data_IF_637547872907
#
_entry.id   IF_637547872907
#
_cell.length_a   1.000
_cell.length_b   1.000
_cell.length_c   1.000
_cell.angle_alpha   90.00
_cell.angle_beta   90.00
_cell.angle_gamma   90.00
#
_symmetry.space_group_name_H-M   'P 1'
#
loop_
_entity.id
_entity.type
_entity.pdbx_description
1 polymer ?
#
# COMPACT_ATOMS: atom_id res chain seq x y z
N UNK A 1 31.89 43.33 2.14
CA UNK A 1 32.47 42.30 2.34
C UNK A 1 31.06 41.07 2.29
N UNK A 2 30.71 40.87 0.68
CA UNK A 2 31.61 39.47 0.29
C UNK A 2 30.92 38.38 0.86
N UNK A 3 30.05 37.05 0.54
CA UNK A 3 29.25 36.85 -0.87
C UNK A 3 28.02 35.95 -0.77
N UNK A 4 27.29 36.51 -1.52
CA UNK A 4 26.17 36.01 -1.88
C UNK A 4 26.32 35.51 -2.89
N UNK A 5 26.17 33.97 -3.41
CA UNK A 5 25.69 33.65 -5.02
C UNK A 5 26.01 31.77 -4.83
N UNK A 6 24.61 31.55 -5.50
CA UNK A 6 24.52 30.54 -5.85
C UNK A 6 25.23 28.96 -5.56
N UNK A 7 24.05 27.97 -5.14
CA UNK A 7 24.34 26.32 -5.75
C UNK A 7 22.84 26.25 -6.06
N UNK A 8 22.57 25.76 -7.27
CA UNK A 8 21.16 25.23 -7.28
C UNK A 8 21.64 24.00 -7.61
N UNK A 9 20.94 22.93 -7.44
CA UNK A 9 20.85 21.12 -8.59
C UNK A 9 21.66 20.14 -7.81
N UNK A 10 20.89 19.31 -6.98
CA UNK A 10 20.84 17.92 -7.66
C UNK A 10 19.93 17.46 -6.73
N UNK A 11 18.62 16.25 -7.84
CA UNK A 11 18.05 15.27 -7.39
C UNK A 11 18.86 14.01 -7.29
N UNK A 12 18.26 12.97 -6.17
CA UNK A 12 18.70 11.75 -6.57
C UNK A 12 17.96 10.89 -7.36
N UNK A 13 18.41 10.90 -8.72
CA UNK A 13 17.81 9.78 -9.30
C UNK A 13 19.67 9.03 -9.64
N UNK A 14 18.73 7.80 -8.71
CA UNK A 14 19.56 6.39 -8.28
C UNK A 14 18.77 5.57 -8.26
N UNK A 15 18.52 4.80 -8.92
CA UNK A 15 17.53 3.48 -9.12
C UNK A 15 16.95 2.91 -10.44
N UNK A 16 17.91 3.44 -11.24
CA UNK A 16 17.85 3.25 -13.02
C UNK A 16 18.72 2.47 -13.79
N UNK A 17 20.01 2.23 -12.82
CA UNK A 17 21.18 1.83 -13.24
C UNK A 17 21.93 0.79 -13.59
N UNK A 18 21.28 -0.61 -12.82
CA UNK A 18 21.56 -2.04 -13.01
C UNK A 18 20.51 -2.78 -13.77
N UNK A 19 19.75 -2.94 -14.62
CA UNK A 19 19.08 -2.91 -15.28
C UNK A 19 19.91 -3.38 -16.73
N UNK A 20 20.43 -2.10 -17.01
CA UNK A 20 21.20 -1.98 -18.36
C UNK A 20 22.24 -2.38 -18.63
N UNK A 21 23.00 -3.27 -17.71
CA UNK A 21 24.26 -3.81 -17.88
C UNK A 21 24.44 -5.47 -17.90
N UNK A 22 23.08 -5.84 -18.55
CA UNK A 22 23.31 -8.30 -18.21
C UNK A 22 23.35 -8.33 -19.75
N UNK A 23 22.39 -6.99 -20.86
CA UNK A 23 21.85 -7.57 -22.04
C UNK A 23 22.87 -7.55 -22.83
N UNK A 24 24.44 -7.07 -22.51
CA UNK A 24 25.74 -7.15 -23.62
C UNK A 24 26.25 -8.38 -23.77
N UNK A 25 26.50 -9.34 -22.71
CA UNK A 25 27.64 -10.18 -22.47
C UNK A 25 27.12 -11.43 -22.54
N UNK A 26 26.23 -12.35 -23.17
CA UNK A 26 25.41 -13.70 -23.47
C UNK A 26 25.68 -13.86 -25.35
N UNK A 27 26.16 -13.05 -26.28
CA UNK A 27 26.29 -13.02 -27.56
C UNK A 27 27.57 -13.00 -27.72
N UNK A 28 28.22 -14.49 -28.70
CA UNK A 28 29.32 -14.78 -29.06
C UNK A 28 30.74 -16.15 -28.39
N UNK A 29 30.02 -16.93 -28.29
CA UNK A 29 31.71 -17.76 -28.55
C UNK A 29 31.14 -19.44 -29.07
N UNK A 30 31.45 -19.37 -30.57
CA UNK A 30 31.30 -21.09 -31.00
C UNK A 30 32.24 -20.60 -31.99
N UNK A 31 33.14 -21.53 -31.77
CA UNK A 31 34.56 -21.79 -32.38
C UNK A 31 34.59 -22.74 -34.14
N UNK A 32 35.03 -22.42 -34.64
CA UNK A 32 35.13 -23.19 -35.98
C UNK A 32 35.55 -24.73 -36.15
N UNK A 33 35.20 -25.36 -36.44
CA UNK A 33 35.59 -26.65 -36.83
C UNK A 33 35.67 -27.10 -38.26
N UNK A 34 36.57 -27.22 -39.07
CA UNK A 34 37.10 -27.82 -40.43
C UNK A 34 36.53 -29.32 -40.67
N UNK A 35 35.99 -29.40 -41.16
CA UNK A 35 35.91 -31.04 -41.64
C UNK A 35 35.29 -30.86 -43.28
N UNK A 36 36.15 -31.16 -44.32
CA UNK A 36 35.25 -31.74 -45.55
C UNK A 36 34.74 -33.12 -45.65
N UNK A 37 34.20 -33.35 -46.51
CA UNK A 37 34.23 -34.72 -47.65
C UNK A 37 32.83 -34.29 -48.30
N UNK A 38 32.58 -34.14 -49.37
CA UNK A 38 32.32 -34.65 -50.68
C UNK A 38 30.82 -34.90 -50.85
N UNK A 39 30.14 -34.77 -51.93
CA UNK A 39 28.75 -35.25 -52.29
C UNK A 39 28.92 -36.27 -53.17
N UNK A 40 27.72 -36.56 -53.15
CA UNK A 40 27.24 -37.52 -53.79
C UNK A 40 25.22 -37.23 -54.04
N UNK A 41 24.12 -37.42 -55.16
CA UNK A 41 22.83 -36.96 -54.65
C UNK A 41 21.60 -37.76 -54.68
N UNK A 42 20.97 -37.36 -54.26
CA UNK A 42 19.43 -37.26 -54.90
C UNK A 42 18.45 -38.38 -54.08
N UNK A 43 17.68 -38.44 -52.83
CA UNK A 43 16.31 -39.07 -52.73
C UNK A 43 15.43 -38.18 -52.01
N UNK A 44 13.96 -38.02 -52.88
CA UNK A 44 13.48 -37.32 -51.87
C UNK A 44 12.80 -37.73 -50.96
N UNK A 45 13.00 -36.71 -49.85
CA UNK A 45 12.12 -36.87 -48.69
C UNK A 45 13.03 -35.62 -47.80
N UNK A 46 12.38 -34.20 -48.17
CA UNK A 46 12.93 -33.46 -47.82
C UNK A 46 12.19 -33.16 -45.94
N UNK A 47 12.84 -33.31 -45.06
CA UNK A 47 12.20 -32.78 -43.44
C UNK A 47 10.75 -32.00 -44.08
N UNK A 48 9.75 -32.26 -43.24
CA UNK A 48 8.91 -31.58 -43.01
C UNK A 48 9.14 -30.48 -42.33
N UNK A 49 9.44 -29.44 -42.65
CA UNK A 49 9.71 -28.42 -41.89
C UNK A 49 8.52 -27.57 -41.02
N UNK A 50 8.02 -28.10 -40.15
CA UNK A 50 7.45 -28.48 -39.30
C UNK A 50 6.55 -26.55 -39.63
N UNK A 51 5.92 -26.33 -39.73
CA UNK A 51 5.28 -24.76 -39.87
C UNK A 51 4.59 -24.74 -38.49
N UNK A 52 4.45 -25.47 -37.40
CA UNK A 52 3.66 -24.83 -36.86
C UNK A 52 4.62 -24.69 -35.47
N UNK A 53 6.06 -24.92 -36.00
CA UNK A 53 7.23 -24.33 -34.89
C UNK A 53 7.64 -23.03 -35.26
N UNK A 54 8.03 -22.90 -37.06
CA UNK A 54 8.29 -21.35 -37.13
C UNK A 54 7.20 -20.38 -37.00
N UNK A 55 5.80 -20.71 -37.06
CA UNK A 55 4.75 -19.60 -36.62
C UNK A 55 4.54 -19.87 -35.01
N UNK A 56 5.77 -20.54 -34.07
CA UNK A 56 5.77 -20.47 -32.77
C UNK A 56 6.70 -19.64 -32.24
N UNK A 57 8.07 -19.96 -32.97
CA UNK A 57 9.35 -18.85 -33.02
C UNK A 57 8.62 -17.88 -33.63
N UNK A 58 7.79 -17.52 -34.52
CA UNK A 58 7.59 -15.88 -34.91
C UNK A 58 6.64 -15.67 -33.74
N UNK A 59 5.55 -16.48 -33.10
CA UNK A 59 4.96 -15.32 -31.83
C UNK A 59 5.84 -15.58 -31.02
N UNK A 60 6.52 -16.40 -30.45
CA UNK A 60 7.89 -15.91 -29.66
C UNK A 60 8.42 -14.64 -29.66
N UNK A 61 9.07 -14.24 -30.71
CA UNK A 61 9.83 -13.10 -31.00
C UNK A 61 8.91 -11.89 -31.11
N UNK A 62 7.74 -12.04 -31.49
CA UNK A 62 6.14 -10.71 -30.93
C UNK A 62 6.43 -10.65 -29.81
N UNK A 63 5.85 -12.04 -29.38
CA UNK A 63 5.75 -11.82 -27.73
C UNK A 63 7.25 -10.71 -27.25
N UNK A 64 7.98 -11.43 -27.22
CA UNK A 64 9.40 -10.58 -26.88
C UNK A 64 9.76 -9.44 -27.02
N UNK A 65 8.96 -8.60 -28.03
CA UNK A 65 9.09 -7.11 -28.59
C UNK A 65 7.95 -6.95 -27.70
N UNK A 66 6.73 -6.98 -27.17
CA UNK A 66 6.25 -6.55 -26.74
C UNK A 66 6.31 -6.55 -25.33
N UNK A 67 7.42 -7.68 -24.26
CA UNK A 67 7.92 -7.64 -23.67
C UNK A 67 8.72 -6.31 -23.05
N UNK A 68 9.68 -6.46 -24.76
CA UNK A 68 10.64 -5.10 -24.49
C UNK A 68 10.05 -4.19 -24.17
N UNK A 69 8.90 -3.78 -24.83
CA UNK A 69 8.13 -2.40 -24.74
C UNK A 69 7.51 -2.46 -23.80
N UNK A 70 6.71 -3.29 -22.85
CA UNK A 70 6.46 -3.56 -21.24
C UNK A 70 7.61 -2.80 -20.40
N UNK A 71 8.82 -3.87 -20.44
CA UNK A 71 9.70 -3.05 -19.45
C UNK A 71 10.21 -1.58 -19.91
N UNK A 72 10.16 -0.73 -21.14
CA UNK A 72 10.56 0.77 -21.74
C UNK A 72 9.58 1.17 -20.53
N UNK A 73 8.24 0.67 -20.54
CA UNK A 73 6.91 1.86 -20.34
C UNK A 73 7.77 1.60 -18.69
N UNK A 74 7.85 0.11 -17.92
CA UNK A 74 8.08 0.63 -16.68
C UNK A 74 9.02 1.36 -16.23
N UNK A 75 10.65 1.91 -17.62
CA UNK A 75 11.43 2.97 -16.94
C UNK A 75 10.97 4.16 -17.38
N UNK A 76 10.29 4.48 -18.26
CA UNK A 76 9.39 5.25 -18.41
C UNK A 76 8.31 5.90 -17.27
N UNK A 77 7.62 5.04 -16.29
CA UNK A 77 6.69 5.07 -14.94
C UNK A 77 5.26 5.29 -15.79
N UNK A 78 5.62 4.63 -17.12
CA UNK A 78 4.05 4.42 -17.82
C UNK A 78 3.31 2.93 -17.26
N UNK A 79 2.98 2.99 -16.19
CA UNK A 79 2.84 1.52 -15.75
C UNK A 79 1.37 0.64 -16.06
N UNK A 80 0.55 1.83 -16.28
CA UNK A 80 -1.11 1.65 -17.17
C UNK A 80 -0.57 0.61 -18.44
N UNK A 81 -0.09 1.69 -19.45
CA UNK A 81 0.79 1.17 -20.52
C UNK A 81 1.33 -0.02 -20.69
N UNK A 82 2.25 -0.32 -19.55
CA UNK A 82 3.10 -1.40 -19.76
C UNK A 82 2.06 -2.79 -18.82
N UNK A 83 0.73 -2.57 -18.54
CA UNK A 83 0.28 -3.82 -17.87
C UNK A 83 -0.17 -4.52 -19.42
N UNK A 84 -0.68 -3.70 -20.08
CA UNK A 84 -1.28 -3.51 -21.33
C UNK A 84 -0.12 -4.61 -22.65
N UNK A 85 1.19 -4.19 -22.32
CA UNK A 85 2.13 -4.57 -23.22
C UNK A 85 2.46 -6.24 -22.82
N UNK A 86 2.47 -6.24 -21.29
CA UNK A 86 2.74 -7.42 -20.97
C UNK A 86 2.01 -8.55 -21.38
N UNK A 87 0.46 -7.81 -20.82
CA UNK A 87 -0.35 -9.00 -21.41
C UNK A 87 -0.49 -9.50 -22.85
N UNK A 88 -0.40 -8.39 -23.65
CA UNK A 88 -0.17 -9.08 -25.12
C UNK A 88 0.96 -10.13 -25.06
N UNK A 89 2.15 -9.60 -24.49
CA UNK A 89 3.31 -10.91 -24.56
C UNK A 89 2.97 -12.19 -24.30
N UNK A 90 2.19 -12.23 -22.42
CA UNK A 90 1.34 -13.21 -22.31
C UNK A 90 0.85 -13.59 -22.70
N UNK A 91 -0.38 -13.28 -24.17
CA UNK A 91 -1.11 -13.73 -25.01
C UNK A 91 -0.53 -14.62 -25.93
N UNK A 92 0.79 -14.36 -26.26
CA UNK A 92 1.43 -15.01 -27.34
C UNK A 92 2.12 -15.65 -26.99
N UNK A 93 2.87 -15.97 -25.74
CA UNK A 93 3.86 -16.89 -25.11
C UNK A 93 3.54 -17.26 -24.01
N UNK A 94 2.60 -17.94 -22.99
CA UNK A 94 1.73 -17.93 -22.16
C UNK A 94 2.95 -18.24 -21.04
N UNK A 95 4.25 -19.27 -21.18
CA UNK A 95 4.98 -19.88 -20.56
C UNK A 95 6.45 -19.09 -20.60
N UNK A 96 6.33 -17.86 -20.46
CA UNK A 96 7.45 -16.93 -20.68
C UNK A 96 7.36 -16.01 -18.91
N UNK A 97 8.29 -16.90 -17.98
CA UNK A 97 8.03 -15.79 -16.39
C UNK A 97 7.95 -14.63 -16.30
N UNK A 98 9.17 -13.78 -17.14
CA UNK A 98 9.49 -12.64 -17.01
C UNK A 98 8.54 -11.84 -17.73
N UNK A 99 7.31 -11.58 -18.24
CA UNK A 99 6.29 -11.08 -18.91
C UNK A 99 5.25 -10.71 -17.69
N UNK A 100 5.18 -12.45 -17.07
CA UNK A 100 4.66 -12.34 -15.45
C UNK A 100 5.02 -11.74 -14.72
N UNK A 101 6.59 -11.45 -14.65
CA UNK A 101 7.19 -10.60 -13.24
C UNK A 101 7.05 -8.81 -14.34
N UNK A 102 7.04 -8.75 -15.48
CA UNK A 102 7.35 -7.44 -15.71
C UNK A 102 5.45 -6.77 -15.72
N UNK A 103 4.12 -7.60 -16.02
CA UNK A 103 2.89 -7.60 -14.82
C UNK A 103 2.85 -7.10 -13.78
N UNK A 104 3.49 -8.07 -12.79
CA UNK A 104 3.31 -7.81 -11.79
C UNK A 104 3.59 -6.75 -10.98
N UNK A 105 5.23 -6.31 -11.32
CA UNK A 105 5.70 -5.14 -11.10
C UNK A 105 4.58 -3.94 -11.55
N UNK A 106 3.94 -3.72 -12.70
CA UNK A 106 3.45 -2.97 -13.17
C UNK A 106 1.81 -2.62 -12.02
N UNK A 107 1.85 -3.92 -11.83
CA UNK A 107 0.33 -3.81 -11.22
C UNK A 107 0.37 -3.48 -9.27
N UNK A 108 1.89 -3.82 -9.22
CA UNK A 108 2.36 -3.33 -7.80
C UNK A 108 2.23 -2.14 -7.56
N UNK A 109 3.36 -1.42 -8.85
CA UNK A 109 3.56 0.37 -8.93
C UNK A 109 1.88 1.28 -9.18
N UNK A 110 0.74 -0.02 -9.55
CA UNK A 110 -0.18 0.81 -9.64
C UNK A 110 -1.62 0.58 -8.49
N UNK A 111 -0.73 0.08 -7.32
CA UNK A 111 -1.28 -0.47 -6.03
C UNK A 111 -2.33 -1.24 -5.87
N UNK A 112 -2.51 -2.32 -7.17
CA UNK A 112 -2.96 -3.18 -7.32
C UNK A 112 -2.33 -4.65 -7.10
N UNK A 113 -1.80 -4.58 -5.49
CA UNK A 113 -1.11 -5.79 -5.27
C UNK A 113 -1.67 -7.07 -4.74
N UNK A 114 -2.82 -7.12 -4.61
CA UNK A 114 -3.80 -8.25 -4.43
C UNK A 114 -3.30 -9.34 -6.26
N UNK A 115 -3.86 -8.29 -7.24
CA UNK A 115 -3.18 -8.95 -8.78
C UNK A 115 -2.08 -9.04 -8.89
N UNK A 116 -1.19 -8.62 -8.44
CA UNK A 116 0.54 -8.65 -8.18
C UNK A 116 0.84 -9.70 -7.51
N UNK A 117 0.56 -10.20 -6.79
CA UNK A 117 0.63 -11.51 -5.75
C UNK A 117 0.12 -12.86 -6.57
N UNK A 118 -1.00 -12.97 -7.04
CA UNK A 118 -1.65 -13.90 -8.01
C UNK A 118 -0.81 -14.04 -9.66
N UNK A 119 -0.42 -12.75 -9.67
CA UNK A 119 0.26 -12.60 -11.07
C UNK A 119 2.01 -12.96 -10.99
N UNK A 120 2.46 -12.55 -9.68
CA UNK A 120 3.89 -13.00 -9.57
C UNK A 120 3.85 -14.60 -8.79
N UNK A 121 3.18 -15.21 -8.24
CA UNK A 121 2.63 -16.85 -7.93
C UNK A 121 2.83 -17.65 -8.97
N UNK A 122 2.20 -17.01 -10.41
CA UNK A 122 1.78 -17.58 -11.74
C UNK A 122 3.30 -17.53 -12.29
N UNK A 123 4.37 -16.26 -12.65
CA UNK A 123 5.57 -16.08 -12.12
C UNK A 123 6.40 -17.26 -12.03
N UNK A 124 6.32 -17.56 -10.16
CA UNK A 124 7.08 -18.71 -9.86
C UNK A 124 6.69 -20.19 -10.16
N UNK A 125 5.38 -20.28 -10.62
CA UNK A 125 5.24 -21.41 -11.32
C UNK A 125 5.49 -21.93 -12.48
N UNK A 126 6.06 -20.89 -13.23
CA UNK A 126 7.16 -20.81 -14.26
C UNK A 126 8.31 -21.08 -14.15
N UNK A 127 8.58 -19.90 -13.23
CA UNK A 127 10.12 -20.40 -12.59
C UNK A 127 9.79 -20.40 -11.62
N UNK A 128 10.88 -20.86 -10.81
CA UNK A 128 10.59 -20.74 -9.36
C UNK A 128 11.78 -19.96 -9.08
N UNK A 129 12.81 -19.74 -9.82
CA UNK A 129 14.25 -19.31 -9.51
C UNK A 129 14.25 -17.59 -10.20
N UNK A 130 13.26 -17.14 -10.54
CA UNK A 130 12.85 -15.83 -10.85
C UNK A 130 12.77 -15.05 -9.50
N UNK A 131 14.01 -14.76 -9.04
CA UNK A 131 14.43 -13.76 -8.13
C UNK A 131 13.37 -12.48 -7.98
N UNK A 132 13.51 -11.49 -9.13
CA UNK A 132 12.73 -11.26 -9.05
C UNK A 132 11.41 -10.72 -8.56
N UNK A 133 10.20 -11.92 -8.52
CA UNK A 133 9.54 -12.25 -8.25
C UNK A 133 9.53 -12.75 -7.04
N UNK A 134 10.22 -13.14 -6.39
CA UNK A 134 10.76 -13.18 -5.18
C UNK A 134 10.92 -12.01 -4.37
N UNK A 135 11.50 -11.13 -4.67
CA UNK A 135 11.76 -9.99 -4.24
C UNK A 135 10.85 -9.13 -4.05
N UNK A 136 9.68 -8.86 -5.57
CA UNK A 136 8.50 -8.17 -5.04
C UNK A 136 6.94 -8.73 -4.21
N UNK A 137 7.15 -10.30 -4.16
CA UNK A 137 6.19 -10.80 -3.44
C UNK A 137 6.97 -9.93 -2.15
N UNK A 138 8.39 -10.51 -1.65
CA UNK A 138 8.51 -10.20 -0.49
C UNK A 138 8.34 -8.49 -0.23
N UNK A 139 8.20 -7.45 -0.99
CA UNK A 139 8.30 -5.85 -0.70
C UNK A 139 6.59 -6.04 -0.29
N UNK A 140 5.66 -6.90 -1.13
CA UNK A 140 4.50 -6.47 -1.03
C UNK A 140 4.22 -7.32 0.65
N UNK A 141 4.26 -8.44 0.86
CA UNK A 141 3.96 -8.81 1.82
C UNK A 141 5.29 -8.34 3.24
N UNK A 142 5.85 -7.62 2.55
CA UNK A 142 6.34 -6.41 3.84
C UNK A 142 5.48 -5.29 4.05
N UNK A 143 4.73 -4.66 3.30
CA UNK A 143 4.08 -4.07 2.95
C UNK A 143 2.84 -4.11 3.51
N UNK A 144 2.54 -5.46 3.59
CA UNK A 144 1.01 -5.83 4.34
C UNK A 144 1.52 -6.47 5.98
N UNK A 145 2.16 -5.91 6.35
CA UNK A 145 2.82 -6.40 7.35
C UNK A 145 3.19 -7.89 7.85
N UNK A 146 3.11 -9.17 7.03
CA UNK A 146 3.35 -10.13 6.55
C UNK A 146 4.94 -11.02 6.50
N UNK A 147 5.51 -10.66 7.80
CA UNK A 147 6.83 -10.70 8.19
C UNK A 147 7.00 -11.81 7.68
N UNK A 148 6.33 -13.01 8.16
CA UNK A 148 7.48 -14.64 8.29
C UNK A 148 7.19 -14.69 6.75
N UNK A 149 6.06 -14.01 5.98
CA UNK A 149 5.73 -14.34 4.34
C UNK A 149 6.83 -13.49 3.62
N UNK A 150 7.18 -12.35 3.94
CA UNK A 150 8.14 -11.13 3.50
C UNK A 150 9.46 -12.15 3.49
N UNK A 151 9.68 -12.30 4.96
CA UNK A 151 11.50 -13.15 5.09
C UNK A 151 11.29 -14.39 3.90
N UNK A 152 10.25 -15.43 3.87
CA UNK A 152 10.83 -16.25 3.00
C UNK A 152 11.26 -16.11 1.74
N UNK A 153 10.31 -14.89 0.88
CA UNK A 153 10.79 -14.38 -0.04
C UNK A 153 11.79 -13.61 -0.09
N UNK A 154 12.16 -12.96 0.63
CA UNK A 154 13.96 -12.28 0.16
C UNK A 154 14.73 -13.23 0.80
N UNK A 155 14.77 -14.60 1.88
CA UNK A 155 15.46 -15.41 1.72
C UNK A 155 15.53 -15.95 0.34
N UNK A 156 15.37 -16.28 -0.66
CA UNK A 156 14.76 -17.08 -1.78
C UNK A 156 15.40 -15.94 -2.47
N UNK A 157 15.10 -14.93 -2.55
CA UNK A 157 15.89 -13.74 -3.83
C UNK A 157 17.46 -13.23 -3.30
N UNK A 158 17.59 -13.60 -1.84
CA UNK A 158 18.95 -13.41 -1.64
C UNK A 158 19.70 -14.98 -2.19
N UNK A 159 19.16 -16.15 -1.72
CA UNK A 159 19.73 -17.26 -2.35
C UNK A 159 20.21 -17.19 -3.73
N UNK A 160 19.21 -16.29 -4.56
CA UNK A 160 19.26 -16.28 -5.83
C UNK A 160 20.36 -15.19 -6.72
N UNK A 161 20.14 -14.30 -5.84
CA UNK A 161 21.53 -13.15 -6.15
C UNK A 161 21.84 -13.02 -5.01
N UNK A 162 23.20 -13.16 -4.30
CA UNK A 162 23.62 -12.63 -2.89
C UNK A 162 24.38 -11.20 -2.66
N UNK A 163 24.45 -10.58 -4.09
CA UNK A 163 25.27 -9.20 -4.05
C UNK A 163 24.43 -8.68 -3.80
N UNK A 164 22.67 -8.50 -4.36
CA UNK A 164 21.92 -7.88 -4.33
C UNK A 164 21.78 -6.66 -2.96
N UNK A 165 22.24 -5.57 -3.24
CA UNK A 165 22.18 -4.17 -1.66
C UNK A 165 20.77 -4.34 -1.36
N UNK A 166 19.79 -4.15 -2.51
CA UNK A 166 18.55 -3.39 -2.01
C UNK A 166 17.89 -4.87 -1.01
N UNK A 167 17.80 -6.20 -1.72
CA UNK A 167 17.32 -7.61 -1.23
C UNK A 167 18.27 -7.43 0.23
N UNK A 168 19.32 -6.78 0.75
CA UNK A 168 20.25 -7.37 1.65
C UNK A 168 19.37 -6.19 2.58
N UNK A 169 19.20 -4.93 1.94
CA UNK A 169 18.70 -3.93 3.29
C UNK A 169 17.15 -4.77 3.57
N UNK A 170 16.18 -5.09 2.66
CA UNK A 170 14.80 -5.36 2.61
C UNK A 170 15.02 -6.70 3.94
N UNK A 171 16.09 -7.28 3.65
CA UNK A 171 16.45 -8.43 4.60
C UNK A 171 16.50 -7.84 5.75
N UNK A 172 17.77 -7.12 5.44
CA UNK A 172 17.90 -6.60 7.34
C UNK A 172 16.86 -6.09 7.56
N UNK A 173 15.85 -5.65 7.65
CA UNK A 173 15.14 -4.15 7.92
C UNK A 173 13.88 -5.45 8.58
N UNK A 174 13.58 -6.15 7.89
CA UNK A 174 12.65 -7.62 7.97
C UNK A 174 12.75 -8.52 9.13
N UNK A 175 13.60 -8.61 8.97
CA UNK A 175 14.67 -9.28 10.32
C UNK A 175 14.69 -8.82 11.53
N UNK A 176 14.78 -7.11 11.38
CA UNK A 176 15.18 -6.18 12.38
C UNK A 176 13.57 -6.62 13.00
N UNK A 177 12.75 -6.14 12.45
CA UNK A 177 10.89 -6.33 12.98
C UNK A 177 10.53 -7.71 13.18
N UNK A 178 10.65 -9.09 12.59
CA UNK A 178 10.37 -9.79 12.99
C UNK A 178 10.85 -10.52 14.42
N UNK A 179 12.45 -10.21 15.08
CA UNK A 179 12.89 -9.67 15.90
C UNK A 179 12.26 -9.19 16.66
N UNK A 180 12.25 -7.81 16.46
CA UNK A 180 10.95 -7.13 17.35
C UNK A 180 9.84 -7.70 18.00
N UNK A 181 8.71 -8.50 16.99
CA UNK A 181 7.80 -9.10 17.16
C UNK A 181 7.89 -10.38 18.38
N UNK A 182 9.05 -11.07 17.46
CA UNK A 182 9.25 -12.49 18.33
C UNK A 182 8.91 -12.76 19.82
N UNK A 183 9.79 -11.30 20.13
CA UNK A 183 9.78 -11.10 21.39
C UNK A 183 8.30 -10.69 22.35
N UNK A 184 7.52 -10.55 21.57
CA UNK A 184 6.06 -10.10 21.82
C UNK A 184 5.44 -11.24 22.65
N UNK A 185 4.59 -10.84 23.72
CA UNK A 185 3.56 -11.87 24.07
C UNK A 185 2.52 -11.24 23.34
N UNK A 186 1.43 -12.24 22.68
CA UNK A 186 0.03 -12.06 22.31
C UNK A 186 -0.75 -12.40 22.98
N UNK A 187 -2.00 -11.74 22.93
CA UNK A 187 -3.69 -12.00 23.39
C UNK A 187 -4.35 -12.17 22.91
N UNK A 188 -5.20 -13.46 21.99
CA UNK A 188 -5.67 -13.12 21.91
C UNK A 188 -7.24 -12.88 21.83
N UNK A 189 -8.17 -12.36 21.14
CA UNK A 189 -9.57 -12.36 21.01
C UNK A 189 -10.17 -12.23 20.02
N UNK A 190 -11.91 -12.34 19.97
CA UNK A 190 -12.36 -12.84 18.85
C UNK A 190 -11.76 -12.03 16.95
N UNK A 191 -11.55 -11.10 17.58
CA UNK A 191 -11.69 -9.97 16.35
C UNK A 191 -10.23 -8.82 16.61
N UNK A 192 -9.35 -9.39 17.12
CA UNK A 192 -7.99 -8.89 17.61
C UNK A 192 -7.07 -9.45 18.10
N UNK A 193 -6.18 -9.50 17.68
CA UNK A 193 -4.30 -10.06 18.14
C UNK A 193 -3.38 -8.69 19.28
N UNK A 194 -3.59 -9.23 19.90
CA UNK A 194 -2.56 -7.46 20.84
C UNK A 194 -1.73 -8.35 21.49
N UNK A 195 -0.62 -7.45 21.11
CA UNK A 195 0.56 -7.86 21.15
C UNK A 195 1.27 -6.77 22.17
N UNK A 196 2.35 -7.65 22.93
CA UNK A 196 2.51 -6.43 24.09
C UNK A 196 4.21 -6.75 24.72
N UNK A 197 5.27 -6.10 25.30
CA UNK A 197 6.45 -6.45 25.51
C UNK A 197 6.57 -6.95 26.75
N UNK A 198 6.02 -7.17 27.58
CA UNK A 198 6.10 -7.73 29.04
C UNK A 198 4.92 -8.16 29.39
N UNK A 199 5.18 -9.31 30.22
CA UNK A 199 4.39 -9.81 31.37
C UNK A 199 3.32 -9.32 32.04
N UNK A 200 4.20 -8.29 32.58
CA UNK A 200 3.75 -7.33 33.45
C UNK A 200 2.49 -6.53 32.64
N UNK A 201 2.41 -6.08 31.58
CA UNK A 201 1.52 -4.96 31.12
C UNK A 201 0.31 -6.21 30.44
N UNK A 202 0.31 -7.51 30.99
CA UNK A 202 -1.10 -8.48 30.64
C UNK A 202 -2.41 -7.77 30.65
N UNK A 203 -2.25 -7.14 32.13
CA UNK A 203 -3.76 -6.65 32.70
C UNK A 203 -4.41 -5.79 31.39
N UNK A 204 -3.39 -4.73 31.23
CA UNK A 204 -3.78 -3.31 30.31
C UNK A 204 -3.99 -3.84 28.76
N UNK A 205 -3.25 -4.82 28.36
CA UNK A 205 -3.21 -5.58 27.21
C UNK A 205 -4.92 -5.92 26.85
N UNK A 206 -5.22 -6.86 28.14
CA UNK A 206 -6.35 -7.41 28.25
C UNK A 206 -7.16 -6.32 28.16
N UNK A 207 -7.37 -5.35 29.03
CA UNK A 207 -8.34 -4.38 29.57
C UNK A 207 -8.53 -3.59 27.76
N UNK A 208 -7.26 -2.81 27.22
CA UNK A 208 -7.54 -2.68 25.20
C UNK A 208 -8.15 -3.51 24.61
N UNK A 209 -7.86 -4.94 24.14
CA UNK A 209 -8.53 -6.06 24.06
C UNK A 209 -10.05 -6.39 23.65
N UNK A 210 -10.49 -5.79 25.62
CA UNK A 210 -11.61 -6.38 25.44
C UNK A 210 -12.38 -4.59 24.86
N UNK A 211 -11.81 -3.38 24.98
CA UNK A 211 -12.21 -2.30 24.42
C UNK A 211 -12.26 -2.39 23.28
N UNK A 212 -11.21 -2.79 22.33
CA UNK A 212 -11.23 -2.96 21.09
C UNK A 212 -12.38 -4.20 20.43
N UNK A 213 -13.29 -4.77 21.29
CA UNK A 213 -14.22 -5.46 21.24
C UNK A 213 -15.56 -4.87 21.44
N UNK A 214 -15.36 -4.24 22.25
CA UNK A 214 -16.42 -3.00 22.45
C UNK A 214 -16.67 -2.46 21.14
N UNK A 215 -15.25 -1.60 20.57
CA UNK A 215 -15.69 -0.61 19.52
C UNK A 215 -15.87 -1.30 18.17
N UNK A 216 -15.56 -2.46 18.07
CA UNK A 216 -15.67 -3.20 17.21
C UNK A 216 -17.36 -3.58 16.96
N UNK A 217 -18.08 -3.83 17.56
CA UNK A 217 -19.35 -3.70 18.46
C UNK A 217 -20.08 -2.52 17.62
N UNK A 218 -19.79 -1.63 18.41
CA UNK A 218 -20.51 0.31 18.53
C UNK A 218 -19.79 0.65 16.59
N UNK A 219 -18.57 0.70 16.49
CA UNK A 219 -18.35 1.07 15.15
C UNK A 219 -19.12 0.40 14.01
N UNK A 220 -19.13 -1.00 14.17
CA UNK A 220 -19.37 -2.10 13.29
C UNK A 220 -20.75 -2.14 13.23
N UNK A 221 -21.59 -1.60 14.07
CA UNK A 221 -23.32 -1.39 14.17
C UNK A 221 -23.72 -0.09 13.68
N UNK A 222 -22.99 0.78 13.72
CA UNK A 222 -23.13 2.30 13.00
C UNK A 222 -22.92 2.15 11.88
N UNK A 223 -22.24 1.85 11.15
CA UNK A 223 -21.88 1.49 10.05
C UNK A 223 -22.17 0.31 9.10
N UNK A 224 -22.93 -0.80 9.78
CA UNK A 224 -23.42 -1.78 9.35
C UNK A 224 -22.47 -2.46 8.82
N UNK A 225 -21.09 -2.78 9.07
CA UNK A 225 -19.96 -3.40 8.70
C UNK A 225 -19.12 -4.17 9.96
N UNK A 226 -18.92 -5.48 9.74
CA UNK A 226 -18.08 -6.23 10.36
C UNK A 226 -17.16 -6.80 9.33
N UNK A 227 -15.93 -5.88 10.06
CA UNK A 227 -14.94 -6.20 9.08
C UNK A 227 -14.62 -7.81 9.37
N UNK A 228 -14.48 -8.62 8.32
CA UNK A 228 -13.99 -9.93 8.31
C UNK A 228 -12.09 -10.17 8.84
N UNK A 229 -11.95 -11.53 9.66
CA UNK A 229 -10.77 -12.17 9.97
C UNK A 229 -10.26 -11.27 11.51
N UNK A 230 -9.27 -11.05 11.37
CA UNK A 230 -8.62 -10.39 13.06
C UNK A 230 -7.92 -8.94 12.27
N UNK A 231 -7.56 -8.12 13.43
CA UNK A 231 -6.63 -6.79 13.82
C UNK A 231 -5.85 -7.24 14.37
N UNK A 232 -3.87 -6.56 13.51
CA UNK A 232 -3.55 -6.91 15.07
C UNK A 232 -3.05 -5.38 15.89
N UNK A 233 -3.22 -5.36 17.07
CA UNK A 233 -2.86 -4.49 17.61
C UNK A 233 -1.51 -4.30 18.39
N UNK A 234 -0.48 -3.08 18.51
CA UNK A 234 0.57 -3.61 19.11
C UNK A 234 0.87 -2.60 20.27
N UNK A 235 1.10 -2.47 21.69
CA UNK A 235 1.13 -1.89 22.44
C UNK A 235 2.26 -1.40 22.89
N UNK A 236 3.06 -0.33 22.97
CA UNK A 236 4.10 0.04 23.46
C UNK A 236 4.29 0.95 24.67
N UNK A 237 5.33 0.89 25.27
CA UNK A 237 5.60 2.14 25.90
C UNK A 237 6.15 3.51 25.26
N UNK A 238 5.52 4.66 25.73
CA UNK A 238 5.29 5.91 25.36
C UNK A 238 7.15 6.55 24.75
N UNK A 239 8.28 5.85 25.23
CA UNK A 239 9.60 6.16 24.48
C UNK A 239 9.16 5.52 23.27
N UNK A 240 9.13 4.01 23.33
CA UNK A 240 9.50 3.14 22.40
C UNK A 240 8.30 3.29 20.85
N UNK A 241 6.66 3.80 21.41
CA UNK A 241 6.53 4.51 20.30
C UNK A 241 6.55 5.32 19.40
N UNK A 242 7.36 6.36 20.33
CA UNK A 242 7.94 7.64 19.29
C UNK A 242 8.44 6.67 18.31
N UNK A 243 10.06 5.82 18.83
CA UNK A 243 10.74 5.22 18.09
C UNK A 243 10.30 4.14 17.01
N UNK A 244 9.47 3.64 17.17
CA UNK A 244 9.02 2.50 16.54
C UNK A 244 7.81 2.90 15.08
N UNK A 245 7.11 4.13 15.76
CA UNK A 245 6.47 5.02 14.57
C UNK A 245 6.82 6.27 13.86
N UNK A 246 7.48 6.28 14.28
CA UNK A 246 8.70 7.79 13.89
C UNK A 246 7.21 8.96 13.86
N UNK A 247 6.65 8.48 14.48
CA UNK A 247 5.33 9.91 14.44
C UNK A 247 5.62 11.21 15.65
N UNK A 248 4.95 12.28 15.26
CA UNK A 248 5.41 13.24 15.93
C UNK A 248 5.34 13.28 17.41
N UNK A 249 5.50 14.23 18.50
CA UNK A 249 5.03 13.87 19.87
C UNK A 249 3.78 13.86 20.36
N UNK A 250 2.78 14.36 19.38
CA UNK A 250 1.40 14.52 20.06
C UNK A 250 0.75 12.66 19.40
N UNK A 251 1.45 12.22 18.41
CA UNK A 251 0.20 10.87 18.12
C UNK A 251 0.77 9.96 19.08
N UNK A 252 -0.97 9.62 19.18
CA UNK A 252 -1.24 8.73 20.63
C UNK A 252 -1.15 7.34 20.21
N UNK A 253 -1.77 7.20 18.62
CA UNK A 253 -1.73 6.01 17.88
C UNK A 253 -1.29 6.50 16.30
N UNK A 254 -1.29 5.27 15.69
CA UNK A 254 -1.25 5.04 14.55
C UNK A 254 -1.66 3.56 13.81
N UNK A 255 -2.16 4.38 12.83
CA UNK A 255 -2.59 2.89 11.81
C UNK A 255 -2.01 3.15 10.51
N UNK A 256 -1.44 1.84 10.46
CA UNK A 256 -0.35 1.79 9.12
C UNK A 256 -1.16 0.09 8.39
N UNK A 257 -2.17 -0.32 8.94
CA UNK A 257 -1.86 -2.15 8.47
C UNK A 257 -2.19 -2.77 9.97
N UNK A 258 -1.56 -2.38 11.17
CA UNK A 258 -1.79 -2.72 12.25
C UNK A 258 -1.98 -1.37 13.10
N UNK A 259 -2.86 -1.51 14.17
CA UNK A 259 -3.13 -0.23 15.29
C UNK A 259 -1.90 -0.43 16.63
N UNK A 260 -1.45 0.71 16.25
CA UNK A 260 -0.47 0.82 17.48
C UNK A 260 -0.80 1.81 18.21
N UNK A 261 -0.55 1.18 19.27
CA UNK A 261 -1.06 2.59 20.39
C UNK A 261 -0.05 2.16 21.71
N UNK A 262 -0.10 3.57 22.28
CA UNK A 262 0.80 4.02 23.30
C UNK A 262 0.50 3.99 24.60
N UNK A 263 1.39 2.73 25.24
CA UNK A 263 0.58 2.62 26.85
C UNK A 263 0.75 3.72 27.87
N UNK A 264 1.33 4.83 27.84
CA UNK A 264 2.22 6.01 28.71
C UNK A 264 0.50 6.61 28.55
N UNK A 265 0.16 6.48 27.33
CA UNK A 265 -1.09 7.46 26.95
C UNK A 265 -2.60 7.07 27.56
N UNK A 266 -3.14 6.04 28.12
CA UNK A 266 -3.68 5.37 28.34
C UNK A 266 -4.06 5.04 30.14
N UNK A 267 -2.75 4.79 30.70
CA UNK A 267 -2.61 5.00 32.12
C UNK A 267 -3.16 6.19 32.98
N UNK A 268 -4.46 6.05 32.81
CA UNK A 268 -4.91 7.31 34.07
C UNK A 268 -6.60 7.58 33.50
N UNK A 269 -6.90 7.73 32.57
CA UNK A 269 -8.10 8.19 32.48
C UNK A 269 -8.73 6.84 31.26
N UNK A 270 -10.05 6.32 31.45
CA UNK A 270 -10.79 5.41 30.92
C UNK A 270 -11.08 5.67 29.37
N UNK A 271 -11.88 7.45 29.45
CA UNK A 271 -12.02 7.99 28.29
C UNK A 271 -11.05 8.51 27.40
N UNK A 272 -10.08 8.99 28.14
CA UNK A 272 -8.92 9.14 26.72
C UNK A 272 -8.76 7.71 26.20
N UNK A 273 -8.48 6.56 26.39
CA UNK A 273 -7.96 5.17 26.25
C UNK A 273 -9.28 4.85 24.86
N UNK A 274 -10.43 4.93 25.15
CA UNK A 274 -11.58 4.75 24.35
C UNK A 274 -11.94 5.55 23.06
N UNK A 275 -11.84 6.57 23.26
CA UNK A 275 -11.52 7.43 22.26
C UNK A 275 -9.97 7.47 20.99
N UNK A 276 -9.30 7.09 21.75
CA UNK A 276 -7.71 6.25 21.05
C UNK A 276 -8.00 5.29 20.47
N UNK A 277 -8.73 3.84 20.88
CA UNK A 277 -9.11 2.98 20.68
C UNK A 277 -9.89 3.17 19.61
N UNK A 278 -10.95 4.09 19.46
CA UNK A 278 -12.17 4.58 18.50
C UNK A 278 -11.71 4.73 17.29
N UNK A 279 -10.49 6.13 17.36
CA UNK A 279 -9.67 6.49 16.67
C UNK A 279 -9.59 5.52 16.09
N UNK A 280 -8.43 4.65 16.11
CA UNK A 280 -7.10 3.83 15.29
C UNK A 280 -8.09 2.61 14.40
N UNK A 281 -9.43 2.15 15.52
CA UNK A 281 -10.40 1.40 15.35
C UNK A 281 -10.77 1.58 13.75
N UNK A 282 -11.14 3.49 13.58
CA UNK A 282 -12.10 3.43 12.62
C UNK A 282 -11.24 3.73 11.46
N UNK A 283 -9.42 4.04 11.64
CA UNK A 283 -8.77 3.92 10.85
C UNK A 283 -8.67 2.59 9.91
N UNK A 284 -8.74 1.48 11.10
CA UNK A 284 -8.64 0.10 10.33
C UNK A 284 -9.74 -0.41 9.32
N UNK A 285 -11.05 0.17 10.13
CA UNK A 285 -12.30 0.00 9.01
C UNK A 285 -12.75 0.59 7.93
N UNK A 286 -11.78 1.98 7.59
CA UNK A 286 -12.15 2.66 6.82
C UNK A 286 -11.14 2.01 5.68
N UNK A 287 -9.74 2.18 6.33
CA UNK A 287 -9.22 1.60 5.59
C UNK A 287 -9.25 0.05 4.42
N UNK A 288 -9.69 -1.16 5.51
CA UNK A 288 -10.79 -2.03 4.67
C UNK A 288 -11.75 -2.02 3.86
N UNK A 289 -12.43 -0.90 4.20
CA UNK A 289 -13.59 -0.88 3.13
C UNK A 289 -13.61 -0.14 2.11
N UNK A 290 -12.26 0.90 1.83
CA UNK A 290 -11.71 1.67 0.72
C UNK A 290 -10.56 0.75 0.38
N UNK A 291 -10.07 0.26 0.70
CA UNK A 291 -8.96 -0.55 0.01
C UNK A 291 -7.88 0.77 0.39
N UNK A 292 -7.73 1.28 1.21
CA UNK A 292 -6.65 2.27 1.51
C UNK A 292 -6.90 3.64 0.71
N UNK A 293 -8.23 3.92 -0.76
CA UNK A 293 -8.01 4.39 -0.89
C UNK A 293 -8.84 5.30 -0.88
N UNK A 294 -9.30 5.79 0.67
CA UNK A 294 -9.98 6.51 0.91
C UNK A 294 -8.96 8.11 0.78
N UNK A 295 -9.37 9.36 0.72
CA UNK A 295 -8.81 10.40 1.32
C UNK A 295 -8.24 10.89 2.53
N UNK A 296 -8.05 11.08 2.71
CA UNK A 296 -6.39 11.65 4.37
C UNK A 296 -8.23 11.99 5.18
N UNK A 297 -8.74 13.34 4.41
CA UNK A 297 -9.58 14.08 5.33
C UNK A 297 -11.28 13.31 5.75
N UNK A 298 -11.55 12.11 4.77
CA UNK A 298 -12.35 11.47 5.22
C UNK A 298 -12.31 10.48 6.42
N UNK A 299 -11.06 9.90 6.45
CA UNK A 299 -10.80 9.04 6.87
C UNK A 299 -10.82 9.34 8.71
N UNK A 300 -9.75 10.53 8.36
CA UNK A 300 -9.50 11.52 9.58
C UNK A 300 -11.34 12.01 10.46
N UNK A 301 -12.06 12.25 9.56
CA UNK A 301 -13.01 12.96 9.95
C UNK A 301 -13.57 11.86 10.38
N UNK A 302 -13.82 10.74 9.63
CA UNK A 302 -14.85 9.80 10.33
C UNK A 302 -14.21 8.97 11.78
N UNK A 303 -13.03 8.79 12.21
CA UNK A 303 -12.56 8.86 13.01
C UNK A 303 -12.83 9.18 14.20
N UNK A 304 -12.66 10.87 13.97
CA UNK A 304 -12.93 12.15 15.37
C UNK A 304 -14.79 11.79 15.47
N UNK A 305 -15.68 11.73 14.16
CA UNK A 305 -17.03 11.41 14.29
C UNK A 305 -17.46 10.06 15.15
N UNK A 306 -16.47 8.62 15.50
CA UNK A 306 -16.69 7.59 16.00
C UNK A 306 -16.06 8.05 17.29
N UNK A 307 -15.55 8.82 17.56
CA UNK A 307 -14.92 9.16 18.88
C UNK A 307 -16.05 9.83 20.04
N UNK A 308 -16.95 10.39 18.95
CA UNK A 308 -17.73 10.85 19.73
C UNK A 308 -18.22 12.40 19.73
N UNK A 309 -17.42 13.03 18.92
CA UNK A 309 -17.50 14.51 18.30
C UNK A 309 -15.86 14.95 18.70
N UNK A 310 -15.78 16.06 17.65
CA UNK A 310 -14.36 17.12 18.15
C UNK A 310 -14.70 17.75 19.08
N UNK A 311 -13.84 16.94 20.83
CA UNK A 311 -13.70 17.30 21.73
C UNK A 311 -13.78 19.56 21.31
N UNK A 312 -14.71 20.45 22.76
CA UNK A 312 -14.70 21.43 22.03
C UNK A 312 -14.29 22.59 21.35
N UNK A 313 -12.84 21.90 21.62
CA UNK A 313 -11.46 22.69 20.75
C UNK A 313 -11.95 22.73 19.44
N UNK A 314 -12.75 21.87 18.24
CA UNK A 314 -13.17 21.41 17.33
C UNK A 314 -13.56 22.75 16.40
N UNK A 315 -15.18 22.79 16.81
CA UNK A 315 -16.15 23.73 16.86
C UNK A 315 -15.61 25.34 17.51
N UNK A 316 -15.15 25.67 18.58
CA UNK A 316 -14.48 26.74 18.95
C UNK A 316 -13.21 27.24 17.91
N UNK A 317 -12.73 26.00 17.35
CA UNK A 317 -11.40 26.53 16.23
C UNK A 317 -11.71 27.21 15.19
N UNK A 318 -12.70 26.38 14.71
CA UNK A 318 -13.30 26.79 13.71
C UNK A 318 -13.89 28.02 13.65
N UNK A 319 -14.70 28.46 14.70
CA UNK A 319 -15.44 29.46 14.60
C UNK A 319 -14.12 30.71 14.76
N UNK A 320 -13.08 30.45 15.10
CA UNK A 320 -12.26 31.83 15.45
C UNK A 320 -10.78 31.35 14.73
N UNK A 321 -11.24 30.69 13.53
CA UNK A 321 -10.03 30.34 12.52
C UNK A 321 -11.31 30.20 11.23
N UNK A 322 -12.20 30.32 10.94
CA UNK A 322 -13.12 30.40 9.66
C UNK A 322 -12.40 31.27 8.16
N UNK A 323 -11.40 32.24 8.42
CA UNK A 323 -11.08 32.70 7.31
C UNK A 323 -9.40 31.58 7.04
N UNK A 324 -8.99 30.95 7.47
CA UNK A 324 -7.68 29.58 7.02
C UNK A 324 -8.73 28.49 6.80
N UNK A 325 -9.15 28.33 5.46
CA UNK A 325 -9.19 27.04 4.87
C UNK A 325 -8.81 26.47 4.28
N UNK A 326 -8.58 25.05 4.13
CA UNK A 326 -8.18 24.34 3.02
C UNK A 326 -8.94 23.60 2.58
N UNK A 327 -9.45 23.74 1.19
CA UNK A 327 -10.45 23.37 0.34
C UNK A 327 -9.96 21.21 0.63
N UNK A 328 -11.08 20.65 0.30
CA UNK A 328 -10.81 19.39 0.89
C UNK A 328 -10.36 18.41 -0.09
N UNK A 329 -10.24 19.07 -1.72
CA UNK A 329 -9.50 18.27 -2.38
C UNK A 329 -8.48 18.65 -2.06
N UNK A 330 -7.13 19.63 -1.30
CA UNK A 330 -6.19 19.68 -1.17
C UNK A 330 -5.43 19.10 0.17
N UNK A 331 -6.83 17.95 1.05
CA UNK A 331 -6.54 17.22 1.86
C UNK A 331 -6.76 15.68 1.49
N UNK A 332 -6.38 15.46 0.77
CA UNK A 332 -6.59 13.75 -0.01
C UNK A 332 -5.10 13.27 0.22
N UNK A 333 -4.45 14.24 0.66
CA UNK A 333 -2.73 13.70 1.10
C UNK A 333 -2.64 13.36 2.90
N UNK A 334 -1.23 12.69 3.02
CA UNK A 334 -0.73 12.87 4.57
C UNK A 334 -0.71 14.83 4.88
N UNK A 335 -1.32 14.57 6.48
CA UNK A 335 -1.93 15.60 7.40
C UNK A 335 -0.12 15.61 8.00
N UNK A 336 0.54 14.46 8.32
CA UNK A 336 1.82 14.85 8.38
C UNK A 336 3.17 15.75 7.48
N UNK A 337 2.57 16.03 6.37
CA UNK A 337 3.48 16.84 5.61
C UNK A 337 3.49 18.23 5.66
N UNK A 338 1.72 18.93 6.25
CA UNK A 338 1.10 19.71 6.69
C UNK A 338 1.94 20.26 8.03
N UNK A 339 2.29 22.01 7.91
CA UNK A 339 2.50 22.74 8.83
C UNK A 339 1.70 22.74 9.68
N UNK A 340 2.05 22.47 11.20
CA UNK A 340 1.25 22.28 12.30
C UNK A 340 0.20 22.95 12.47
N UNK A 341 -0.25 24.10 12.32
CA UNK A 341 -1.18 25.13 12.50
C UNK A 341 -2.28 24.94 11.37
N UNK A 342 -1.64 24.17 10.27
CA UNK A 342 -2.46 24.06 9.38
C UNK A 342 -2.84 22.73 9.09
N UNK A 343 -2.55 21.89 9.77
CA UNK A 343 -2.82 20.67 10.11
C UNK A 343 -3.66 20.34 11.35
N UNK A 344 -3.88 21.64 11.61
CA UNK A 344 -5.00 21.65 12.96
C UNK A 344 -6.31 21.78 12.55
N UNK A 345 -6.03 22.86 11.57
CA UNK A 345 -7.25 23.12 10.45
C UNK A 345 -7.78 22.37 10.11
N UNK A 346 -6.93 21.57 9.01
CA UNK A 346 -7.23 20.21 8.30
C UNK A 346 -8.07 19.39 8.76
N UNK A 347 -7.68 18.38 10.24
CA UNK A 347 -8.17 18.07 11.31
C UNK A 347 -9.70 18.51 11.77
N UNK A 348 -9.93 19.62 11.65
CA UNK A 348 -11.45 20.08 11.95
C UNK A 348 -11.90 20.61 10.83
N UNK A 349 -11.54 20.75 9.66
CA UNK A 349 -12.55 20.78 8.43
C UNK A 349 -12.60 19.22 7.94
N UNK A 350 -12.23 18.17 8.54
CA UNK A 350 -12.25 16.54 7.89
C UNK A 350 -13.67 16.68 8.83
N UNK A 351 -13.35 16.42 10.16
CA UNK A 351 -14.72 16.25 11.23
C UNK A 351 -15.85 17.47 11.16
N UNK A 352 -15.83 18.80 10.54
CA UNK A 352 -17.17 19.24 10.07
C UNK A 352 -17.65 19.09 8.72
N UNK A 353 -16.55 18.18 7.67
CA UNK A 353 -17.13 18.20 6.31
C UNK A 353 -17.48 16.04 6.24
N UNK A 354 -17.09 15.95 7.32
CA UNK A 354 -17.67 14.12 7.43
C UNK A 354 -19.09 14.21 8.41
N UNK A 355 -19.14 15.27 9.42
CA UNK A 355 -20.59 15.65 9.56
C UNK A 355 -21.89 15.80 9.20
N UNK A 356 -21.34 17.51 8.06
CA UNK A 356 -21.92 17.54 6.87
C UNK A 356 -22.51 16.62 5.52
N UNK A 357 -21.35 15.48 5.57
CA UNK A 357 -21.72 14.26 4.77
C UNK A 357 -23.30 14.03 5.32
N UNK A 358 -22.53 12.86 6.48
CA UNK A 358 -23.48 12.19 6.63
C UNK A 358 -24.65 12.56 7.37
N UNK A 359 -24.80 13.97 7.80
CA UNK A 359 -26.34 14.54 7.88
C UNK A 359 -26.91 14.82 6.36
N UNK A 360 -26.56 14.87 5.57
CA UNK A 360 -26.86 15.22 4.16
C UNK A 360 -27.24 14.11 3.46
N UNK A 361 -26.16 13.03 3.87
CA UNK A 361 -26.27 12.07 2.73
C UNK A 361 -26.62 9.94 4.16
N UNK A 362 -26.72 10.69 5.23
CA UNK A 362 -26.65 9.56 5.97
C UNK A 362 -25.56 8.48 6.03
N UNK A 363 -25.45 7.72 7.25
CA UNK A 363 -23.67 6.93 7.25
C UNK A 363 -23.96 5.92 6.18
N UNK A 364 -24.76 5.11 5.98
CA UNK A 364 -24.93 3.99 5.35
C UNK A 364 -24.24 4.37 3.56
N UNK A 365 -24.81 5.65 3.15
CA UNK A 365 -24.34 6.08 1.90
C UNK A 365 -23.32 6.33 2.12
N UNK A 366 -22.31 6.93 3.13
CA UNK A 366 -20.91 7.35 3.11
C UNK A 366 -20.21 5.53 3.37
N UNK A 367 -20.91 4.44 4.24
CA UNK A 367 -20.12 3.35 3.95
C UNK A 367 -20.07 2.69 2.65
N UNK A 368 -21.13 3.16 1.74
CA UNK A 368 -21.67 2.73 0.20
C UNK A 368 -20.43 3.38 -0.58
N UNK A 369 -19.43 4.56 -0.28
CA UNK A 369 -18.80 5.67 -0.85
C UNK A 369 -17.57 4.56 -0.65
N UNK A 370 -17.11 4.33 0.74
CA UNK A 370 -16.11 3.86 1.16
C UNK A 370 -16.08 2.58 0.49
N UNK A 371 -16.80 1.37 0.79
CA UNK A 371 -16.63 0.30 -0.22
C UNK A 371 -16.51 0.33 -2.03
N UNK A 372 -16.89 1.46 -2.60
CA UNK A 372 -16.83 1.67 -4.09
C UNK A 372 -15.69 1.98 -4.34
N UNK A 373 -14.89 2.77 -3.31
CA UNK A 373 -13.08 3.41 -3.21
C UNK A 373 -12.59 2.36 -3.88
N UNK A 374 -12.54 1.00 -2.64
CA UNK A 374 -12.00 -0.65 -3.15
C UNK A 374 -11.69 -0.67 -4.18
N UNK A 375 -12.57 -0.05 -5.52
CA UNK A 375 -12.12 -0.70 -6.67
C UNK A 375 -11.60 0.85 -7.58
N UNK A 376 -11.22 1.62 -7.02
CA UNK A 376 -11.32 2.41 -7.87
C UNK A 376 -10.29 3.87 -6.91
N UNK A 377 -8.95 4.28 -7.22
CA UNK A 377 -9.07 5.41 -6.15
C UNK A 377 -9.40 6.85 -6.93
N UNK A 378 -10.30 6.97 -7.78
CA UNK A 378 -10.88 7.82 -8.27
C UNK A 378 -11.82 8.62 -7.25
N UNK A 379 -11.62 9.41 -6.28
CA UNK A 379 -12.77 9.85 -5.24
C UNK A 379 -13.43 10.69 -6.02
N UNK A 380 -13.35 11.91 -6.90
CA UNK A 380 -14.62 12.64 -7.40
C UNK A 380 -15.41 11.91 -8.02
N UNK A 381 -15.16 10.96 -9.05
CA UNK A 381 -16.23 10.17 -9.72
C UNK A 381 -16.93 9.43 -8.96
N UNK A 382 -16.29 8.42 -7.90
CA UNK A 382 -17.04 8.00 -7.54
C UNK A 382 -17.79 8.62 -5.63
N UNK A 383 -17.42 9.99 -5.56
CA UNK A 383 -18.56 10.68 -4.56
C UNK A 383 -19.61 11.05 -5.55
N UNK A 384 -20.04 11.51 -7.13
CA UNK A 384 -20.67 11.59 -7.83
C UNK A 384 -21.76 10.63 -8.41
N UNK A 385 -20.90 8.98 -8.49
CA UNK A 385 -21.50 7.98 -8.68
C UNK A 385 -22.29 7.82 -7.65
N UNK A 386 -21.64 7.47 -6.44
CA UNK A 386 -22.68 6.90 -5.28
C UNK A 386 -23.23 7.83 -4.45
N UNK A 387 -23.30 9.16 -4.47
CA UNK A 387 -24.12 10.15 -3.25
C UNK A 387 -24.53 11.33 -4.43
N UNK A 388 -24.56 10.62 -5.85
CA UNK A 388 -25.53 11.71 -7.03
C UNK A 388 -25.72 13.13 -6.56
N UNK A 389 -24.65 13.58 -6.51
CA UNK A 389 -23.65 15.40 -5.43
C UNK A 389 -22.31 15.36 -6.50
N UNK A 390 -22.04 16.50 -6.91
CA UNK A 390 -20.67 16.88 -7.44
C UNK A 390 -19.91 17.12 -5.62
N UNK A 391 -18.91 16.27 -6.10
CA UNK A 391 -17.84 16.64 -5.03
C UNK A 391 -17.39 18.43 -5.37
N UNK A 392 -16.64 18.96 -6.12
CA UNK A 392 -16.26 19.76 -6.18
C UNK A 392 -17.63 20.96 -5.35
N UNK A 393 -19.54 20.80 -5.61
CA UNK A 393 -20.08 21.70 -5.17
C UNK A 393 -19.79 21.01 -3.47
N UNK A 394 -19.89 20.42 -3.12
CA UNK A 394 -19.88 20.00 -1.84
C UNK A 394 -18.48 20.08 -0.97
N UNK A 395 -17.08 20.21 -1.56
CA UNK A 395 -16.25 20.98 -1.05
C UNK A 395 -16.55 22.48 -0.98
N UNK A 396 -17.42 23.30 -1.89
CA UNK A 396 -17.10 25.03 -1.87
C UNK A 396 -18.28 24.70 -0.53
N UNK A 397 -19.40 24.04 -0.62
CA UNK A 397 -20.71 24.13 0.13
C UNK A 397 -20.94 23.88 1.52
N UNK A 398 -20.31 22.40 1.95
CA UNK A 398 -20.37 21.59 3.42
C UNK A 398 -20.52 22.61 4.54
N UNK A 399 -19.55 24.13 4.42
CA UNK A 399 -19.75 25.01 5.85
C UNK A 399 -21.03 25.36 5.60
N UNK A 400 -21.63 25.80 5.08
CA UNK A 400 -22.88 26.27 4.96
C UNK A 400 -23.81 25.72 5.72
N UNK A 401 -23.67 23.95 5.03
CA UNK A 401 -24.72 23.37 6.74
C UNK A 401 -24.77 23.46 7.68
N UNK A 402 -23.51 23.68 8.58
CA UNK A 402 -23.04 23.86 9.84
C UNK A 402 -24.34 25.15 10.62
N UNK A 403 -23.85 26.50 9.94
CA UNK A 403 -24.12 27.57 10.38
C UNK A 403 -25.51 27.48 10.37
N UNK A 404 -26.22 26.51 10.08
CA UNK A 404 -27.89 26.62 9.93
C UNK A 404 -28.45 25.80 11.66
N UNK A 405 -26.99 25.28 12.32
CA UNK A 405 -27.56 24.68 13.89
C UNK A 405 -27.03 25.17 14.91
#
# INVERSE_FOLDING_TARGET
MNVRRRILKAIPALLVAVVGLVVAELAWNGGEVKAGLRAEPAGPAGPLLNRNDDAAASRRKVAWSWAQTGWRLVAAGEYGRATQAFARSIELAPHDASSFVGLGLSQHRLSRDDLAVVTLERALRLDANAGQAHQLLGDIYSARHEVRTALRHYETARRLDPNDVVIQDRLLATRRESRAEAGMHCLFSPHFVVKFQSPADRHVARAVADRLELTYKTVGSRLAYFPPGSFTAILYSAPQFRHATFSPSWARGLFDGRIHLSLGGMAGDPNVTDSLVTHEYTHAVVHRLSDGHAPTWLSEGLALYFEGGAKPWGRDYFARHAWERVPLHLLHGSFLELAPRTARVAYAESYGAVTALIHRYGLIRVRQLLAALAATPDFPGTFEKVLQDRYGEFDATWVRAEQRF
#
